data_IF_177748160375
#
_entry.id   IF_177748160375
#
_cell.length_a   1.000
_cell.length_b   1.000
_cell.length_c   1.000
_cell.angle_alpha   90.00
_cell.angle_beta   90.00
_cell.angle_gamma   90.00
#
_symmetry.space_group_name_H-M   'P 1'
#
loop_
_entity.id
_entity.type
_entity.pdbx_description
1 polymer ?
#
# COMPACT_ATOMS: atom_id res chain seq x y z
N UNK A 1 -13.15 -8.75 -12.50
CA UNK A 1 -13.56 -6.72 -12.20
C UNK A 1 -12.64 -7.35 -10.34
N UNK A 2 -12.19 -5.74 -9.75
CA UNK A 2 -11.29 -6.23 -8.84
C UNK A 2 -11.67 -5.06 -7.74
N UNK A 3 -12.05 -5.87 -6.41
CA UNK A 3 -12.61 -5.30 -5.52
C UNK A 3 -11.54 -4.55 -4.57
N UNK A 4 -10.29 -5.06 -5.31
CA UNK A 4 -8.80 -4.40 -4.26
C UNK A 4 -8.72 -3.42 -4.57
N UNK A 5 -7.72 -2.52 -3.70
CA UNK A 5 -6.88 -1.05 -4.33
C UNK A 5 -5.26 -0.95 -3.62
N UNK A 6 -5.01 -0.11 -4.57
CA UNK A 6 -3.37 0.15 -3.85
C UNK A 6 -3.51 0.88 -3.11
N UNK A 7 -2.75 1.12 -1.61
CA UNK A 7 -2.23 2.56 -1.74
C UNK A 7 -0.77 2.21 -1.04
N UNK A 8 -0.39 4.06 -1.56
CA UNK A 8 1.16 4.10 -1.51
C UNK A 8 1.14 4.12 0.32
N UNK A 9 2.27 3.76 0.82
CA UNK A 9 2.30 3.67 2.15
C UNK A 9 3.18 5.36 2.70
N UNK A 10 4.56 5.55 1.84
CA UNK A 10 4.54 6.98 2.15
C UNK A 10 4.24 8.11 1.37
N UNK A 11 4.15 9.05 2.16
CA UNK A 11 3.34 10.36 1.62
C UNK A 11 1.63 10.48 1.53
N UNK A 12 1.20 8.95 1.87
CA UNK A 12 -0.06 8.81 1.77
C UNK A 12 -0.27 8.17 3.42
N UNK A 13 -0.23 7.29 2.89
CA UNK A 13 -0.35 6.35 4.47
C UNK A 13 0.46 7.05 6.07
N UNK A 14 1.82 7.40 5.80
CA UNK A 14 2.61 7.09 6.43
C UNK A 14 3.19 8.96 6.04
N UNK A 15 3.32 9.84 6.53
CA UNK A 15 4.34 11.09 6.34
C UNK A 15 4.50 11.89 7.89
N UNK A 16 5.82 12.09 7.70
CA UNK A 16 6.16 12.95 8.47
C UNK A 16 6.57 12.02 10.22
N UNK A 17 6.57 10.92 9.65
CA UNK A 17 6.64 9.71 10.93
C UNK A 17 5.64 8.92 11.81
N UNK A 18 4.00 10.00 11.19
CA UNK A 18 2.92 9.78 11.80
C UNK A 18 2.48 9.09 10.61
N UNK A 19 1.51 8.47 10.99
CA UNK A 19 0.34 7.19 10.25
C UNK A 19 -1.18 8.50 10.34
N UNK A 20 -1.54 8.54 8.99
CA UNK A 20 -2.86 9.01 9.43
C UNK A 20 -4.08 8.57 9.63
N UNK A 21 -4.41 7.93 10.37
CA UNK A 21 -5.43 7.62 11.17
C UNK A 21 -6.85 7.69 10.60
N UNK A 22 -7.10 9.01 10.30
CA UNK A 22 -8.22 9.16 9.52
C UNK A 22 -8.67 8.40 8.26
N UNK A 23 -7.16 8.42 7.59
CA UNK A 23 -7.62 7.53 6.62
C UNK A 23 -7.66 6.30 6.66
N UNK A 24 -6.51 5.81 7.43
CA UNK A 24 -6.73 4.27 7.70
C UNK A 24 -8.32 3.51 8.05
N UNK A 25 -8.86 4.95 8.53
CA UNK A 25 -10.02 4.48 9.40
C UNK A 25 -11.01 4.44 8.21
N UNK A 26 -11.21 5.41 7.20
CA UNK A 26 -11.73 5.21 6.09
C UNK A 26 -11.49 3.92 4.79
N UNK A 27 -10.01 4.36 4.90
CA UNK A 27 -9.86 2.94 3.77
C UNK A 27 -10.68 0.99 4.65
N UNK A 28 -10.69 1.01 6.19
CA UNK A 28 -10.85 -0.07 6.70
C UNK A 28 -12.70 0.07 6.29
N UNK A 29 -13.07 0.72 6.49
CA UNK A 29 -14.83 0.96 6.13
C UNK A 29 -15.26 0.94 4.97
N UNK A 30 -14.45 1.19 4.10
CA UNK A 30 -14.87 1.28 2.05
C UNK A 30 -14.16 -0.07 2.17
N UNK A 31 -13.23 -0.86 2.25
CA UNK A 31 -12.58 -2.00 1.35
C UNK A 31 -12.32 -3.40 2.18
N UNK A 32 -12.38 -2.97 3.89
CA UNK A 32 -12.41 -3.97 4.24
C UNK A 32 -11.57 -5.35 3.89
N UNK A 33 -10.14 -4.38 4.11
CA UNK A 33 -8.73 -5.72 4.11
C UNK A 33 -8.56 -5.63 2.73
N UNK A 34 -9.49 -5.31 1.80
CA UNK A 34 -9.11 -5.76 0.33
C UNK A 34 -8.17 -4.50 -0.25
N UNK A 35 -6.73 -4.44 0.30
CA UNK A 35 -5.91 -3.22 0.19
C UNK A 35 -4.73 -4.20 -0.14
N UNK A 36 -3.95 -3.62 -1.09
CA UNK A 36 -1.74 -3.56 -0.77
C UNK A 36 -1.45 -2.54 -1.10
N UNK A 37 -0.90 -2.61 -0.44
CA UNK A 37 0.34 -1.55 0.35
C UNK A 37 1.34 -1.19 -0.55
N UNK A 38 1.77 -0.13 -1.30
CA UNK A 38 2.73 -0.40 -2.15
C UNK A 38 3.85 0.67 -1.25
N UNK A 39 5.30 0.48 -1.22
CA UNK A 39 6.27 1.08 -1.11
C UNK A 39 7.55 1.25 -1.99
N UNK A 40 8.18 2.31 -2.23
CA UNK A 40 9.68 2.14 -2.83
C UNK A 40 10.49 1.83 -1.93
N UNK A 41 10.86 1.20 -0.30
CA UNK A 41 11.35 1.36 0.35
C UNK A 41 11.85 -0.51 0.01
N UNK A 42 12.92 -0.49 0.42
CA UNK A 42 13.51 -1.97 0.24
C UNK A 42 12.70 -2.57 1.14
N UNK A 43 12.90 -4.14 0.77
CA UNK A 43 12.68 -5.22 1.81
C UNK A 43 13.16 -5.75 2.76
N UNK A 44 14.08 -5.29 3.48
CA UNK A 44 14.55 -4.92 4.66
C UNK A 44 13.95 -4.13 5.02
N UNK A 45 13.27 -3.58 5.19
CA UNK A 45 11.89 -2.29 5.75
C UNK A 45 10.64 -3.11 5.47
N UNK A 46 10.28 -4.20 5.15
CA UNK A 46 8.94 -4.81 5.33
C UNK A 46 8.49 -5.06 6.47
N UNK A 47 9.44 -5.87 7.41
CA UNK A 47 8.51 -6.29 8.89
C UNK A 47 8.50 -4.56 9.68
N UNK A 48 9.35 -3.53 9.71
CA UNK A 48 8.70 -2.35 10.08
C UNK A 48 7.43 -1.69 9.63
N UNK A 49 7.27 -1.76 8.60
CA UNK A 49 6.04 -1.43 7.46
C UNK A 49 5.18 -2.25 8.07
N UNK A 50 5.28 -3.46 8.19
CA UNK A 50 4.10 -4.36 8.41
C UNK A 50 3.57 -3.92 9.96
N UNK A 51 4.67 -4.08 11.29
CA UNK A 51 4.13 -3.73 12.34
C UNK A 51 3.64 -2.08 12.47
N UNK A 52 4.05 -1.44 11.70
CA UNK A 52 2.99 0.24 11.71
C UNK A 52 1.81 0.02 11.04
N UNK A 53 1.54 -0.80 10.12
CA UNK A 53 0.00 -0.99 9.45
C UNK A 53 -0.70 -1.72 10.71
N UNK A 54 0.05 -2.87 10.92
CA UNK A 54 -0.72 -3.73 12.36
C UNK A 54 -1.17 -2.87 13.16
N UNK A 55 -0.28 -1.82 13.87
CA UNK A 55 -0.54 -1.47 14.87
C UNK A 55 -1.29 0.04 15.03
N UNK A 56 -1.15 0.51 13.22
CA UNK A 56 -2.49 1.34 13.44
C UNK A 56 -3.67 1.17 12.92
N UNK A 57 -3.73 -0.60 12.62
CA UNK A 57 -5.41 -0.76 12.97
C UNK A 57 -5.16 -0.89 11.18
N UNK A 58 -4.72 -0.57 10.24
CA UNK A 58 -4.98 -1.02 8.99
C UNK A 58 -5.70 -2.76 8.63
N UNK A 59 -6.18 -2.67 8.10
CA UNK A 59 -6.19 -4.21 7.15
C UNK A 59 -6.51 -4.14 5.99
N UNK A 60 -5.18 -5.31 4.90
CA UNK A 60 -4.32 -4.97 4.66
C UNK A 60 -4.12 -6.36 3.98
N UNK A 61 -4.12 -6.98 2.76
CA UNK A 61 -3.70 -8.60 2.10
C UNK A 61 -2.21 -8.49 2.15
N UNK A 62 -1.70 -7.43 1.81
CA UNK A 62 -0.33 -7.74 1.29
C UNK A 62 0.87 -6.40 1.45
N UNK A 63 2.12 -6.51 1.79
CA UNK A 63 2.69 -5.20 0.95
C UNK A 63 3.76 -5.46 0.11
N UNK A 64 4.01 -4.81 -0.80
CA UNK A 64 4.87 -4.94 -1.91
C UNK A 64 5.89 -3.89 -1.28
N UNK A 65 7.18 -3.98 -1.41
CA UNK A 65 7.96 -3.51 -1.37
C UNK A 65 9.12 -2.98 -2.88
N UNK A 66 10.03 -2.15 -2.67
CA UNK A 66 10.63 -2.42 -3.72
C UNK A 66 10.37 -2.00 -4.99
N UNK A 67 9.34 -1.19 -5.29
CA UNK A 67 8.47 -1.32 -6.52
C UNK A 67 9.61 0.17 -7.30
N UNK A 68 10.60 0.62 -7.22
CA UNK A 68 11.44 1.15 -7.91
C UNK A 68 12.55 0.67 -8.06
N UNK A 69 12.87 -0.76 -7.73
CA UNK A 69 14.13 -0.74 -7.58
C UNK A 69 14.66 -1.77 -9.42
N UNK A 70 13.27 -1.76 -10.19
CA UNK A 70 13.49 -2.38 -11.42
C UNK A 70 12.94 -1.45 -12.54
N UNK A 71 13.24 -0.72 -13.51
CA UNK A 71 12.26 -0.23 -14.08
C UNK A 71 11.51 -0.74 -15.26
N UNK A 72 12.02 -1.63 -16.10
CA UNK A 72 10.88 -2.11 -16.38
C UNK A 72 10.25 -3.17 -15.79
N UNK A 73 10.03 -4.03 -14.94
CA UNK A 73 9.58 -4.18 -13.90
C UNK A 73 8.06 -3.15 -13.41
N UNK A 74 8.42 -2.44 -13.16
CA UNK A 74 8.17 -1.01 -12.55
C UNK A 74 6.62 -0.72 -13.53
N UNK A 75 7.29 -0.87 -15.01
CA UNK A 75 6.30 -0.18 -16.07
C UNK A 75 5.29 -1.18 -16.10
N UNK A 76 5.72 -2.68 -15.92
CA UNK A 76 4.42 -3.48 -15.79
C UNK A 76 3.69 -3.67 -14.71
N UNK A 77 3.76 -3.36 -13.41
CA UNK A 77 3.16 -2.75 -12.20
C UNK A 77 2.18 -2.12 -12.75
N UNK A 78 3.12 -0.77 -12.86
CA UNK A 78 2.07 0.54 -13.07
C UNK A 78 1.05 0.12 -14.19
N UNK A 79 1.12 -0.81 -15.10
CA UNK A 79 -0.09 -1.21 -15.72
C UNK A 79 -0.93 -2.00 -15.39
N UNK A 80 -0.63 -2.62 -14.74
CA UNK A 80 -1.51 -3.67 -13.88
C UNK A 80 -2.31 -2.75 -12.77
N UNK A 81 -1.40 -1.71 -12.00
CA UNK A 81 -2.22 -0.77 -11.31
C UNK A 81 -3.24 -0.02 -11.93
N UNK A 82 -2.93 -0.05 -13.02
CA UNK A 82 -3.56 1.03 -13.51
C UNK A 82 -4.83 0.64 -14.30
N UNK A 83 -4.80 -1.10 -14.47
CA UNK A 83 -6.16 -1.36 -15.06
C UNK A 83 -7.00 -1.96 -13.58
N UNK A 84 -6.01 -1.87 -12.19
CA UNK A 84 -6.80 -1.95 -11.30
C UNK A 84 -7.62 -1.28 -10.67
N UNK A 85 -7.20 0.25 -10.92
CA UNK A 85 -7.60 1.87 -10.71
C UNK A 85 -9.02 1.90 -11.61
N UNK A 86 -8.53 1.29 -13.06
CA UNK A 86 -9.55 2.05 -13.54
C UNK A 86 -11.03 1.12 -13.59
N UNK A 87 -11.03 -0.09 -13.21
CA UNK A 87 -11.70 -0.78 -13.31
C UNK A 87 -12.84 -0.85 -11.54
#
# INVERSE_FOLDING_TARGET
MFDHISVDFDSTLFENGQVDMELVQRINEKYNGKVFVFTSRSWYEYYLIKNILIQCGLKFEGIICGKLMVGSYLDDRNVLIKEFKEK
#
